data_IF_199003468453
#
_entry.id   IF_199003468453
#
_cell.length_a   1.000
_cell.length_b   1.000
_cell.length_c   1.000
_cell.angle_alpha   90.00
_cell.angle_beta   90.00
_cell.angle_gamma   90.00
#
_symmetry.space_group_name_H-M   'P 1'
#
loop_
_entity.id
_entity.type
_entity.pdbx_description
1 polymer ?
#
# COMPACT_ATOMS: atom_id res chain seq x y z
N UNK A 1 -18.62 21.87 -13.11
CA UNK A 1 -17.91 21.12 -12.37
C UNK A 1 -16.50 21.06 -11.87
N UNK A 2 -15.82 21.45 -12.93
CA UNK A 2 -14.36 22.08 -12.47
C UNK A 2 -14.61 23.27 -11.57
N UNK A 3 -15.08 24.21 -11.35
CA UNK A 3 -14.69 25.73 -11.20
C UNK A 3 -15.10 24.57 -9.15
N UNK A 4 -15.84 23.60 -8.98
CA UNK A 4 -16.34 23.12 -7.67
C UNK A 4 -15.07 22.08 -7.12
N UNK A 5 -14.17 21.22 -8.05
CA UNK A 5 -13.61 20.15 -8.10
C UNK A 5 -12.20 21.69 -7.32
N UNK A 6 -11.92 22.28 -8.15
CA UNK A 6 -10.71 23.42 -7.78
C UNK A 6 -10.97 24.25 -5.99
N UNK A 7 -12.31 24.70 -5.84
CA UNK A 7 -12.51 24.88 -4.69
C UNK A 7 -12.79 24.20 -3.77
N UNK A 8 -13.18 23.36 -3.68
CA UNK A 8 -12.34 21.84 -2.56
C UNK A 8 -11.07 21.50 -2.54
N UNK A 9 -10.40 21.37 -3.75
CA UNK A 9 -8.67 21.48 -3.71
C UNK A 9 -8.04 22.74 -2.86
N UNK A 10 -8.59 23.89 -3.39
CA UNK A 10 -8.25 24.82 -2.67
C UNK A 10 -8.32 24.53 -1.31
N UNK A 11 -9.80 24.40 -0.36
CA UNK A 11 -10.03 24.57 0.76
C UNK A 11 -9.17 23.32 1.46
N UNK A 12 -8.96 22.00 0.82
CA UNK A 12 -8.57 20.72 1.49
C UNK A 12 -7.02 20.92 1.85
N UNK A 13 -6.12 21.73 1.00
CA UNK A 13 -5.04 22.52 0.94
C UNK A 13 -4.62 23.78 1.70
N UNK A 14 -5.88 24.15 2.48
CA UNK A 14 -5.25 25.40 3.16
C UNK A 14 -4.87 25.14 4.04
N UNK A 15 -3.93 25.40 4.79
CA UNK A 15 -3.62 25.38 6.41
C UNK A 15 -4.28 25.58 7.42
N UNK A 16 -5.33 26.53 7.04
CA UNK A 16 -5.81 27.39 7.89
C UNK A 16 -6.98 27.06 7.94
N UNK A 17 -7.71 25.72 6.99
CA UNK A 17 -9.13 25.45 7.09
C UNK A 17 -8.85 24.65 8.33
N UNK A 18 -10.30 24.45 9.28
CA UNK A 18 -10.27 23.52 10.04
C UNK A 18 -11.06 22.39 9.92
N UNK A 19 -11.74 22.44 9.07
CA UNK A 19 -12.82 21.61 8.21
C UNK A 19 -11.92 20.72 6.59
N UNK A 20 -10.48 21.20 6.50
CA UNK A 20 -9.91 20.27 5.31
C UNK A 20 -10.22 18.95 4.97
N UNK A 21 -10.60 18.33 5.96
CA UNK A 21 -10.92 16.36 5.99
C UNK A 21 -12.12 16.41 5.03
N UNK A 22 -13.14 17.31 5.72
CA UNK A 22 -14.35 17.73 4.84
C UNK A 22 -14.36 17.65 3.48
N UNK A 23 -13.77 19.05 2.89
CA UNK A 23 -13.41 18.85 1.23
C UNK A 23 -12.36 17.48 1.15
N UNK A 24 -11.66 16.78 1.43
CA UNK A 24 -11.21 15.37 0.99
C UNK A 24 -12.21 14.05 0.81
N UNK A 25 -13.14 14.39 2.08
CA UNK A 25 -14.71 13.17 1.56
C UNK A 25 -15.32 13.94 0.69
N UNK A 26 -15.69 15.37 0.71
CA UNK A 26 -16.16 15.52 -0.65
C UNK A 26 -15.58 15.50 -1.73
N UNK A 27 -14.37 15.19 -2.02
CA UNK A 27 -13.38 15.20 -3.08
C UNK A 27 -14.40 13.58 -3.53
N UNK A 28 -13.78 13.19 -2.76
CA UNK A 28 -14.46 11.30 -2.34
C UNK A 28 -15.50 10.69 -2.99
N UNK A 29 -16.05 11.76 -2.47
CA UNK A 29 -17.48 11.15 -3.00
C UNK A 29 -18.12 11.93 -4.66
N UNK A 30 -17.21 12.85 -5.25
CA UNK A 30 -17.54 12.68 -6.60
C UNK A 30 -16.87 12.10 -7.81
N UNK A 31 -15.25 11.50 -6.94
CA UNK A 31 -14.44 10.55 -7.09
C UNK A 31 -14.62 10.39 -8.80
N UNK A 32 -14.88 11.46 -9.26
CA UNK A 32 -14.48 10.98 -11.20
C UNK A 32 -12.81 11.07 -11.15
N UNK A 33 -12.78 10.87 -12.59
CA UNK A 33 -11.37 10.91 -13.43
C UNK A 33 -10.41 12.33 -12.79
N UNK A 34 -10.72 13.30 -13.36
CA UNK A 34 -10.37 14.93 -13.03
C UNK A 34 -10.08 14.59 -10.97
N UNK A 35 -10.93 14.17 -10.73
CA UNK A 35 -10.38 14.70 -9.07
C UNK A 35 -9.70 13.29 -8.75
N UNK A 36 -9.29 12.24 -9.03
CA UNK A 36 -8.51 11.52 -9.08
C UNK A 36 -6.57 11.97 -9.55
N UNK A 37 -6.84 12.64 -10.57
CA UNK A 37 -6.30 12.88 -11.18
C UNK A 37 -5.70 14.46 -10.29
N UNK A 38 -6.12 15.00 -9.85
CA UNK A 38 -5.87 15.89 -8.69
C UNK A 38 -5.28 15.66 -7.65
N UNK A 39 -5.60 14.65 -6.95
CA UNK A 39 -5.29 14.24 -5.90
C UNK A 39 -4.19 13.32 -5.84
N UNK A 40 -4.01 12.69 -7.43
CA UNK A 40 -2.65 12.18 -7.15
C UNK A 40 -1.89 13.39 -7.46
N UNK A 41 -1.82 14.26 -8.06
CA UNK A 41 -0.47 15.16 -8.19
C UNK A 41 -0.34 15.79 -6.80
N UNK A 42 -1.61 16.49 -5.97
CA UNK A 42 -1.56 16.36 -4.42
C UNK A 42 -0.63 15.47 -3.50
N UNK A 43 -0.86 14.12 -3.70
CA UNK A 43 -0.27 13.37 -2.98
C UNK A 43 1.38 12.93 -3.24
N UNK A 44 1.77 13.58 -4.72
CA UNK A 44 3.14 13.26 -4.80
C UNK A 44 3.99 14.46 -4.74
N UNK A 45 3.10 15.71 -4.12
CA UNK A 45 3.65 16.78 -3.95
C UNK A 45 4.53 16.54 -2.63
N UNK A 46 5.66 17.44 -2.12
CA UNK A 46 6.46 17.84 -1.22
C UNK A 46 5.53 17.89 0.40
N UNK A 47 4.24 18.48 0.23
CA UNK A 47 3.87 18.84 1.44
C UNK A 47 3.22 17.18 1.72
N UNK A 48 3.58 17.07 2.81
CA UNK A 48 3.40 15.93 4.03
C UNK A 48 1.61 15.81 3.93
N UNK A 49 1.20 17.04 4.90
CA UNK A 49 -0.13 17.20 5.63
C UNK A 49 -1.03 16.96 4.43
N UNK A 50 -1.07 17.78 3.08
CA UNK A 50 -1.72 17.90 1.75
C UNK A 50 -1.56 16.10 1.51
N UNK A 51 -0.71 15.97 1.01
CA UNK A 51 -0.50 14.43 0.36
C UNK A 51 -1.13 13.11 1.22
N UNK A 52 -1.13 13.44 3.30
CA UNK A 52 -2.04 12.50 3.59
C UNK A 52 -3.65 12.86 3.43
N UNK A 53 -4.13 14.09 3.45
CA UNK A 53 -5.24 14.38 2.51
C UNK A 53 -5.86 13.95 1.52
N UNK A 54 -5.47 13.73 0.72
CA UNK A 54 -5.20 13.23 -0.75
C UNK A 54 -5.28 11.58 -0.67
N UNK A 55 -4.18 11.35 -0.21
CA UNK A 55 -4.59 9.38 0.24
C UNK A 55 -5.16 8.84 0.97
N UNK A 56 -6.41 9.65 1.92
CA UNK A 56 -7.55 8.93 2.69
C UNK A 56 -8.25 9.64 1.77
N UNK A 57 -8.75 10.70 0.72
CA UNK A 57 -9.66 11.01 0.16
C UNK A 57 -9.64 9.71 -1.50
N UNK A 58 -8.53 9.60 -2.06
CA UNK A 58 -8.65 8.22 -3.23
C UNK A 58 -8.69 6.69 -2.22
N UNK A 59 -8.46 6.59 -1.24
CA UNK A 59 -8.65 5.18 -0.64
C UNK A 59 -10.62 5.15 -0.20
N UNK A 60 -10.99 6.28 -0.31
CA UNK A 60 -12.48 6.22 -0.40
C UNK A 60 -13.28 6.43 -1.60
N UNK A 61 -12.83 6.37 -2.45
CA UNK A 61 -13.02 6.88 -4.00
C UNK A 61 -12.96 4.84 -4.67
N UNK A 62 -14.19 4.65 -5.10
CA UNK A 62 -14.39 3.20 -5.68
C UNK A 62 -13.47 2.66 -6.77
N UNK A 63 -13.63 3.64 -7.94
CA UNK A 63 -12.87 3.24 -9.10
C UNK A 63 -11.58 3.91 -9.23
N UNK A 64 -10.29 3.53 -8.12
CA UNK A 64 -9.09 4.63 -7.76
C UNK A 64 -8.41 3.66 -8.32
N UNK A 65 -8.12 3.09 -9.51
CA UNK A 65 -6.90 1.89 -9.48
C UNK A 65 -5.48 2.85 -10.35
N UNK A 66 -6.04 3.74 -11.01
CA UNK A 66 -4.77 5.10 -11.38
C UNK A 66 -4.28 5.58 -10.33
N UNK A 67 -4.43 5.40 -9.04
CA UNK A 67 -4.04 6.16 -7.91
C UNK A 67 -3.43 5.08 -6.64
N UNK A 68 -3.38 3.28 -7.50
CA UNK A 68 -2.50 2.72 -7.03
C UNK A 68 -1.31 2.54 -6.78
N UNK A 69 -0.91 2.71 -8.39
CA UNK A 69 0.88 2.96 -8.24
C UNK A 69 1.28 3.99 -7.72
N UNK A 70 1.02 5.83 -7.92
CA UNK A 70 1.26 6.71 -7.07
C UNK A 70 1.58 6.40 -5.93
N UNK A 71 0.37 5.59 -4.79
CA UNK A 71 0.62 5.45 -3.45
C UNK A 71 1.59 4.82 -3.27
N UNK A 72 1.74 3.33 -3.81
CA UNK A 72 2.76 2.74 -3.72
C UNK A 72 4.33 3.47 -4.34
N UNK A 73 4.22 3.85 -4.72
CA UNK A 73 5.43 5.29 -5.15
C UNK A 73 5.83 5.79 -3.76
N UNK A 74 4.79 6.89 -3.53
CA UNK A 74 4.94 7.93 -2.15
C UNK A 74 5.24 7.11 -1.14
N UNK A 75 4.84 5.85 -0.26
CA UNK A 75 5.27 4.73 0.14
C UNK A 75 6.86 4.31 0.03
N UNK A 76 7.06 4.07 -1.30
CA UNK A 76 8.81 3.40 -1.16
C UNK A 76 9.15 4.68 -0.94
N UNK A 77 8.96 5.76 -1.01
CA UNK A 77 10.15 6.67 -1.46
C UNK A 77 10.64 6.94 -0.22
N UNK A 78 12.10 7.16 0.08
CA UNK A 78 13.20 6.49 1.09
C UNK A 78 12.74 7.93 2.06
N UNK A 79 12.93 9.01 2.27
CA UNK A 79 12.10 10.42 2.60
C UNK A 79 11.03 9.80 3.37
N UNK A 80 9.74 9.24 3.17
CA UNK A 80 8.71 8.97 3.96
C UNK A 80 9.25 7.37 4.66
N UNK A 81 9.91 6.88 4.60
CA UNK A 81 10.68 5.89 5.42
C UNK A 81 10.08 5.77 6.96
N UNK A 82 10.25 6.80 7.58
CA UNK A 82 9.77 7.04 8.45
C UNK A 82 8.36 7.43 8.92
N UNK A 83 7.63 7.95 7.92
CA UNK A 83 5.96 8.03 8.59
C UNK A 83 5.20 8.30 7.42
N UNK A 84 5.90 6.63 6.61
CA UNK A 84 4.61 6.34 5.08
C UNK A 84 3.58 5.41 6.13
N UNK A 85 3.25 5.45 7.24
CA UNK A 85 2.34 4.51 7.60
C UNK A 85 0.51 4.72 7.60
N UNK A 86 0.37 6.37 7.39
CA UNK A 86 -0.71 6.46 7.01
C UNK A 86 -0.63 6.66 5.13
N UNK A 87 0.06 6.19 4.48
CA UNK A 87 -0.12 6.02 3.33
C UNK A 87 -0.36 3.95 2.85
N UNK A 88 0.52 3.55 4.02
CA UNK A 88 0.27 2.38 4.01
C UNK A 88 -1.33 2.07 4.62
N UNK A 89 -1.95 2.58 5.08
CA UNK A 89 -3.06 2.64 5.54
C UNK A 89 -4.03 3.09 4.83
N UNK A 90 -3.96 4.19 3.50
CA UNK A 90 -5.13 4.51 2.47
C UNK A 90 -5.18 2.69 2.02
N UNK A 91 -4.19 1.90 1.84
CA UNK A 91 -4.23 0.81 0.80
C UNK A 91 -5.15 -0.08 1.45
N UNK A 92 -5.62 0.27 2.07
CA UNK A 92 -7.35 -0.97 2.55
C UNK A 92 -8.32 -0.42 1.73
N UNK A 93 -8.23 0.75 0.97
CA UNK A 93 -9.24 1.44 -0.31
C UNK A 93 -8.96 1.14 -1.41
N UNK A 94 -7.75 0.05 -1.33
CA UNK A 94 -7.38 -0.22 -2.76
C UNK A 94 -7.92 -1.68 -3.19
N UNK A 95 -7.96 -2.11 -4.52
CA UNK A 95 -7.64 -3.70 -4.67
C UNK A 95 -6.00 -3.92 -4.63
N UNK A 96 -5.51 -4.76 -3.70
CA UNK A 96 -4.28 -4.95 -4.22
C UNK A 96 -4.35 -6.96 -4.38
N UNK A 97 -4.93 -7.68 -4.61
CA UNK A 97 -4.66 -8.82 -5.06
C UNK A 97 -3.38 -9.06 -6.20
N UNK A 98 -3.15 -8.31 -7.13
CA UNK A 98 -1.67 -7.83 -7.33
C UNK A 98 -0.83 -7.66 -7.15
N UNK A 99 -1.18 -7.26 -5.87
CA UNK A 99 0.35 -6.44 -4.69
C UNK A 99 0.63 -6.67 -4.12
N UNK A 100 0.76 -8.44 -3.58
CA UNK A 100 1.39 -9.26 -2.70
C UNK A 100 2.92 -8.89 -2.69
N UNK A 101 3.67 -8.58 -3.72
CA UNK A 101 5.17 -8.54 -3.61
C UNK A 101 5.61 -6.94 -3.04
N UNK A 102 4.63 -6.10 -3.21
CA UNK A 102 4.89 -4.50 -2.74
C UNK A 102 4.94 -4.67 -1.34
N UNK A 103 3.41 -5.51 -1.00
CA UNK A 103 2.70 -5.38 0.73
C UNK A 103 4.17 -5.94 1.61
N UNK A 104 4.76 -7.30 0.91
CA UNK A 104 5.72 -7.90 1.42
C UNK A 104 7.01 -7.02 1.86
N UNK A 105 7.31 -6.33 0.48
CA UNK A 105 8.43 -5.49 1.26
C UNK A 105 8.27 -4.16 2.18
N UNK A 106 6.98 -4.11 1.97
CA UNK A 106 6.57 -2.24 3.16
C UNK A 106 6.63 -3.53 4.93
N UNK A 107 6.41 -4.65 4.58
CA UNK A 107 5.90 -5.65 5.81
C UNK A 107 8.16 -5.82 6.01
N UNK A 108 8.55 -6.20 5.50
CA UNK A 108 9.84 -6.36 5.42
C UNK A 108 10.96 -5.42 5.99
N UNK A 109 10.51 -4.28 5.28
CA UNK A 109 11.69 -3.18 5.37
C UNK A 109 10.61 -2.04 5.96
N UNK A 110 9.18 -1.96 5.96
CA UNK A 110 8.26 -0.80 6.71
C UNK A 110 9.34 -0.40 7.87
N UNK A 111 8.44 0.63 8.76
CA UNK A 111 8.63 1.35 10.47
C UNK A 111 8.05 0.20 10.59
N UNK A 112 7.40 -0.16 12.12
CA UNK A 112 6.24 -0.54 13.23
C UNK A 112 5.08 -0.82 12.82
N UNK A 113 4.77 0.63 12.16
CA UNK A 113 3.03 1.05 12.00
C UNK A 113 2.92 0.12 10.12
N UNK A 114 3.88 0.44 9.74
CA UNK A 114 3.75 0.56 8.01
C UNK A 114 3.73 -1.14 8.55
N UNK A 115 4.63 -1.65 8.80
CA UNK A 115 5.01 -3.20 8.66
C UNK A 115 3.73 -3.97 9.34
N UNK A 116 3.27 -3.42 10.30
CA UNK A 116 2.21 -4.34 11.15
C UNK A 116 0.77 -4.33 10.18
N UNK A 117 0.28 -3.01 9.65
CA UNK A 117 -0.76 -2.82 8.40
C UNK A 117 -0.64 -3.79 7.19
N UNK A 118 0.74 -4.05 6.62
CA UNK A 118 1.42 -4.51 5.54
C UNK A 118 1.15 -6.50 6.11
N UNK A 119 1.44 -6.36 7.07
CA UNK A 119 1.01 -7.82 7.63
C UNK A 119 -0.29 -8.28 7.76
N UNK A 120 -0.94 -7.49 8.26
CA UNK A 120 -2.59 -8.12 8.48
C UNK A 120 -3.06 -7.74 7.03
N UNK A 121 -2.85 -7.18 5.92
CA UNK A 121 -3.30 -6.99 4.16
C UNK A 121 -2.77 -7.98 3.83
N UNK A 122 -1.74 -8.99 4.16
CA UNK A 122 -0.88 -10.32 3.32
C UNK A 122 -1.73 -11.42 4.02
N UNK A 123 -2.36 -11.04 5.63
CA UNK A 123 -3.93 -11.95 5.82
C UNK A 123 -4.42 -12.37 5.36
N UNK A 124 -5.20 -11.02 4.61
CA UNK A 124 -6.49 -10.70 4.54
C UNK A 124 -6.90 -10.52 3.40
N UNK A 125 -5.76 -10.14 2.55
CA UNK A 125 -5.97 -9.96 1.12
C UNK A 125 -5.89 -11.84 0.32
N UNK A 126 -7.11 -11.53 -0.38
CA UNK A 126 -6.61 -13.25 -1.41
C UNK A 126 -6.23 -12.46 -2.68
N UNK A 127 -4.73 -12.95 -3.00
CA UNK A 127 -3.59 -12.84 -3.95
C UNK A 127 -3.71 -13.56 -5.18
N UNK A 128 -3.44 -13.07 -6.19
CA UNK A 128 -3.42 -13.71 -7.35
C UNK A 128 -2.08 -14.30 -7.58
N UNK A 129 -1.59 -15.06 -7.15
CA UNK A 129 -0.51 -15.63 -6.95
C UNK A 129 0.41 -16.57 -7.97
N UNK A 130 1.67 -16.30 -8.53
CA UNK A 130 1.76 -16.85 -9.64
C UNK A 130 3.67 -17.37 -8.97
N UNK A 131 4.22 -18.16 -9.75
CA UNK A 131 5.68 -18.75 -10.17
C UNK A 131 6.64 -17.75 -9.60
N UNK A 132 6.11 -16.03 -10.37
CA UNK A 132 6.96 -15.01 -10.55
C UNK A 132 7.53 -14.27 -8.64
N UNK A 133 5.70 -14.24 -8.39
CA UNK A 133 5.87 -14.06 -6.97
C UNK A 133 6.60 -14.92 -5.87
N UNK A 134 6.39 -15.88 -6.32
CA UNK A 134 7.77 -17.03 -5.13
C UNK A 134 8.82 -16.68 -5.24
N UNK A 135 9.51 -16.42 -6.58
CA UNK A 135 11.03 -15.77 -6.97
C UNK A 135 10.95 -14.82 -6.79
N UNK A 136 10.61 -13.63 -6.63
CA UNK A 136 10.98 -12.50 -5.54
C UNK A 136 10.50 -12.33 -4.56
N UNK A 137 9.59 -13.10 -3.63
CA UNK A 137 9.93 -12.94 -2.21
C UNK A 137 11.07 -13.67 -1.88
N UNK A 138 11.72 -14.59 -2.56
CA UNK A 138 12.73 -15.32 -1.93
C UNK A 138 13.96 -14.57 -2.45
N UNK A 139 13.92 -13.63 -3.32
CA UNK A 139 15.00 -12.65 -3.56
C UNK A 139 14.84 -11.38 -1.95
N UNK A 140 13.80 -11.16 -2.29
CA UNK A 140 13.63 -9.74 -1.03
C UNK A 140 13.83 -10.53 0.17
N UNK A 141 12.91 -11.94 0.42
CA UNK A 141 13.70 -12.30 1.97
C UNK A 141 14.95 -12.40 2.17
N UNK A 142 15.82 -12.85 1.22
CA UNK A 142 17.11 -13.19 1.07
C UNK A 142 18.12 -11.47 1.29
N UNK A 143 17.37 -10.87 0.61
CA UNK A 143 17.72 -9.40 0.86
C UNK A 143 17.94 -8.57 2.33
N UNK A 144 16.46 -8.99 3.27
CA UNK A 144 16.11 -9.16 4.76
C UNK A 144 17.17 -9.79 5.03
N UNK A 145 17.35 -11.27 5.26
CA UNK A 145 18.28 -11.82 5.83
C UNK A 145 20.15 -11.31 6.19
N UNK A 146 20.02 -11.02 4.65
CA UNK A 146 21.60 -10.37 4.33
C UNK A 146 22.07 -8.79 5.35
N UNK A 147 20.89 -8.21 5.27
CA UNK A 147 21.29 -6.67 5.87
C UNK A 147 19.94 -6.35 7.68
N UNK A 148 19.97 -7.20 7.98
CA UNK A 148 19.58 -7.47 9.62
C UNK A 148 20.01 -8.55 10.32
N UNK A 149 20.30 -7.88 11.57
CA UNK A 149 20.52 -8.48 12.78
C UNK A 149 19.83 -9.59 13.24
N UNK A 150 20.32 -11.02 12.91
CA UNK A 150 19.71 -12.31 13.10
C UNK A 150 19.02 -12.78 14.54
N UNK A 151 20.01 -12.30 15.12
CA UNK A 151 19.98 -12.60 16.35
C UNK A 151 18.65 -11.56 17.39
N UNK A 152 17.83 -10.86 16.40
CA UNK A 152 17.00 -9.78 17.00
C UNK A 152 15.40 -10.89 17.11
N UNK A 153 15.07 -10.09 18.10
CA UNK A 153 13.41 -10.88 18.51
C UNK A 153 12.57 -10.78 16.68
N UNK A 154 12.68 -9.33 16.42
CA UNK A 154 11.83 -8.72 15.16
C UNK A 154 12.18 -9.66 14.23
N UNK A 155 13.66 -10.58 13.74
CA UNK A 155 14.03 -11.14 12.78
C UNK A 155 13.51 -12.45 13.26
N UNK A 156 13.12 -12.53 13.99
CA UNK A 156 12.86 -14.20 14.66
C UNK A 156 11.12 -14.64 13.79
N UNK A 157 10.62 -13.55 14.41
CA UNK A 157 9.36 -13.46 14.10
C UNK A 157 8.85 -13.25 12.85
N UNK A 158 9.73 -12.34 12.07
CA UNK A 158 9.67 -12.18 10.55
C UNK A 158 10.37 -13.95 9.69
N UNK A 159 11.23 -14.23 10.58
CA UNK A 159 11.71 -15.72 9.44
C UNK A 159 10.31 -16.20 10.16
N UNK A 160 9.81 -16.61 11.08
CA UNK A 160 8.55 -17.87 11.30
C UNK A 160 7.71 -17.16 10.24
N UNK A 161 7.16 -16.00 9.95
CA UNK A 161 5.64 -15.77 9.71
C UNK A 161 6.03 -16.00 8.35
N UNK A 162 6.83 -15.83 7.53
CA UNK A 162 8.29 -15.44 6.01
C UNK A 162 7.53 -16.97 5.59
N UNK A 163 8.24 -17.91 6.24
CA UNK A 163 8.57 -19.25 6.29
C UNK A 163 7.05 -19.74 6.15
N UNK A 164 6.33 -19.86 7.05
CA UNK A 164 4.67 -19.96 6.99
C UNK A 164 4.51 -19.69 5.24
N UNK A 165 4.46 -18.29 5.38
CA UNK A 165 3.65 -17.65 3.76
C UNK A 165 4.38 -18.33 2.54
N UNK A 166 6.16 -19.20 2.86
CA UNK A 166 6.73 -19.75 1.36
C UNK A 166 5.92 -21.36 1.29
N UNK A 167 5.53 -21.91 2.57
CA UNK A 167 4.91 -23.05 2.56
C UNK A 167 3.69 -23.11 2.16
N UNK A 168 2.85 -22.41 2.33
CA UNK A 168 1.33 -22.23 1.56
C UNK A 168 1.37 -21.91 0.20
N UNK A 169 2.54 -20.30 -0.32
CA UNK A 169 2.42 -20.26 -1.63
C UNK A 169 3.28 -21.39 -2.68
N UNK A 170 3.91 -22.40 -1.93
CA UNK A 170 4.21 -24.12 -2.33
C UNK A 170 3.48 -24.77 -2.46
N UNK A 171 2.61 -24.72 -1.61
CA UNK A 171 1.74 -25.73 -1.48
C UNK A 171 0.79 -25.75 -2.51
N UNK A 172 0.06 -24.04 -2.67
CA UNK A 172 -1.20 -23.97 -3.59
C UNK A 172 -0.54 -23.84 -5.08
N UNK A 173 0.97 -23.88 -5.27
CA UNK A 173 1.44 -24.32 -7.51
C UNK A 173 1.83 -26.11 -6.75
N UNK A 174 1.57 -26.48 -6.15
CA UNK A 174 1.71 -28.10 -5.89
C UNK A 174 0.30 -28.72 -6.08
N UNK A 175 -0.59 -28.14 -5.57
CA UNK A 175 -1.93 -28.63 -5.70
C UNK A 175 -2.86 -28.68 -6.94
N UNK A 176 -2.09 -27.60 -7.79
CA UNK A 176 -2.84 -26.71 -9.06
C UNK A 176 -1.97 -27.90 -10.27
N UNK A 177 -0.88 -28.79 -9.66
CA UNK A 177 -0.41 -29.32 -10.78
C UNK A 177 -0.80 -30.93 -10.48
N UNK A 178 -1.24 -31.46 -9.62
CA UNK A 178 -2.28 -32.51 -9.14
C UNK A 178 -3.28 -32.68 -10.11
N UNK A 179 -4.26 -31.88 -10.13
CA UNK A 179 -5.48 -31.60 -10.65
C UNK A 179 -5.29 -31.81 -12.38
N UNK A 180 -4.35 -31.60 -12.80
CA UNK A 180 -4.49 -30.66 -14.21
C UNK A 180 -3.85 -32.59 -14.91
N UNK A 181 -3.77 -33.70 -14.00
CA UNK A 181 -3.23 -35.05 -14.82
C UNK A 181 -4.41 -35.86 -14.80
N UNK A 182 -5.59 -35.37 -14.30
CA UNK A 182 -6.78 -36.39 -14.31
C UNK A 182 -7.23 -36.23 -15.57
#
# INVERSE_FOLDING_TARGET
MENKIEDYISRMCDPTEKDAYIFADKLAKIGDEAVIQRLIEILKSDDHENAQLAAMALSKIKNNFTALEPMLEVIHKKENKLSNGVFVQSLEGFDLSGKFIDLFRIYLFGNFKSSALAKEMLDTVEFELTPRVLKKMEKHWNHFQNNTDTNSNEFEIKKMEVEEMFEEIKEIFSEDSTTNEL
#
